data_IF_024213211277
#
_entry.id   IF_024213211277
#
_cell.length_a   1.000
_cell.length_b   1.000
_cell.length_c   1.000
_cell.angle_alpha   90.00
_cell.angle_beta   90.00
_cell.angle_gamma   90.00
#
_symmetry.space_group_name_H-M   'P 1'
#
loop_
_entity.id
_entity.type
_entity.pdbx_description
1 polymer ?
#
# COMPACT_ATOMS: atom_id res chain seq x y z
N UNK A 1 -32.71 -28.15 0.74
CA UNK A 1 -33.23 -26.62 0.02
C UNK A 1 -32.80 -25.51 0.44
N UNK A 2 -31.64 -25.41 1.53
CA UNK A 2 -30.80 -24.37 1.99
C UNK A 2 -29.67 -24.50 1.20
N UNK A 3 -29.24 -25.57 0.54
CA UNK A 3 -27.60 -25.86 -0.05
C UNK A 3 -27.77 -24.79 -1.27
N UNK A 4 -28.82 -24.54 -2.29
CA UNK A 4 -29.23 -23.92 -3.25
C UNK A 4 -29.17 -22.67 -3.36
N UNK A 5 -29.76 -21.74 -2.14
CA UNK A 5 -29.46 -20.17 -1.69
C UNK A 5 -27.92 -20.05 -1.67
N UNK A 6 -27.29 -20.49 -1.30
CA UNK A 6 -25.83 -19.89 -1.54
C UNK A 6 -25.28 -19.81 -2.25
N UNK A 7 -25.33 -20.76 -3.63
CA UNK A 7 -24.52 -21.23 -4.58
C UNK A 7 -25.10 -19.69 -5.94
N UNK A 8 -26.65 -19.47 -5.77
CA UNK A 8 -27.12 -18.62 -6.36
C UNK A 8 -26.92 -17.30 -6.03
N UNK A 9 -26.58 -16.53 -4.61
CA UNK A 9 -25.93 -15.37 -3.98
C UNK A 9 -24.34 -15.48 -4.55
N UNK A 10 -23.34 -16.36 -4.74
CA UNK A 10 -22.01 -16.05 -5.31
C UNK A 10 -21.85 -15.49 -7.07
N UNK A 11 -22.87 -16.12 -7.61
CA UNK A 11 -23.05 -15.98 -8.67
C UNK A 11 -23.65 -14.65 -8.96
N UNK A 12 -24.74 -13.90 -8.16
CA UNK A 12 -25.08 -12.44 -8.11
C UNK A 12 -24.21 -11.13 -7.57
N UNK A 13 -22.93 -11.90 -6.94
CA UNK A 13 -21.96 -11.09 -6.55
C UNK A 13 -20.71 -10.56 -8.03
N UNK A 14 -20.60 -11.44 -8.88
CA UNK A 14 -19.47 -11.42 -10.11
C UNK A 14 -19.92 -10.52 -11.36
N UNK A 15 -20.56 -9.32 -11.13
CA UNK A 15 -20.90 -8.62 -12.53
C UNK A 15 -20.70 -7.01 -11.64
N UNK A 16 -20.03 -6.41 -10.69
CA UNK A 16 -19.69 -5.53 -10.09
C UNK A 16 -18.40 -4.90 -10.22
N UNK A 17 -17.80 -5.56 -12.17
CA UNK A 17 -16.24 -5.33 -12.59
C UNK A 17 -16.66 -4.71 -13.77
N UNK A 18 -18.09 -3.66 -13.77
CA UNK A 18 -17.50 -2.72 -14.99
C UNK A 18 -16.51 -1.84 -14.53
N UNK A 19 -15.04 -2.07 -15.26
CA UNK A 19 -14.04 -1.41 -14.85
C UNK A 19 -14.88 0.11 -15.95
N UNK A 20 -14.66 1.32 -15.54
CA UNK A 20 -15.56 2.25 -16.00
C UNK A 20 -15.07 2.05 -17.59
N UNK A 21 -15.09 2.03 -18.57
CA UNK A 21 -14.75 2.28 -19.90
C UNK A 21 -15.52 3.96 -19.81
N UNK A 22 -14.58 4.61 -19.81
CA UNK A 22 -14.90 6.25 -20.36
C UNK A 22 -15.68 6.06 -21.75
N UNK A 23 -16.39 6.84 -22.22
CA UNK A 23 -17.14 6.86 -23.59
C UNK A 23 -16.11 7.37 -24.33
N UNK A 24 -16.49 6.61 -25.86
CA UNK A 24 -14.77 6.56 -26.75
C UNK A 24 -15.18 8.04 -26.82
N UNK A 25 -14.27 8.78 -27.82
CA UNK A 25 -14.41 9.86 -28.11
C UNK A 25 -15.12 10.13 -29.60
N UNK A 26 -16.18 11.52 -29.95
CA UNK A 26 -16.81 11.15 -30.86
C UNK A 26 -16.10 12.24 -31.82
N UNK A 27 -15.84 12.17 -33.06
CA UNK A 27 -15.31 13.15 -33.82
C UNK A 27 -16.10 13.92 -34.59
N UNK A 28 -17.11 14.50 -33.90
CA UNK A 28 -18.01 15.64 -34.89
C UNK A 28 -18.36 16.45 -33.73
N UNK A 29 -18.60 17.72 -34.57
CA UNK A 29 -19.21 19.04 -34.01
C UNK A 29 -20.69 19.05 -33.81
N UNK A 30 -21.46 17.92 -33.85
CA UNK A 30 -23.01 18.33 -33.66
C UNK A 30 -22.93 18.19 -31.94
N UNK A 31 -24.10 18.27 -31.53
CA UNK A 31 -24.75 18.78 -30.33
C UNK A 31 -24.37 17.90 -29.86
N UNK A 32 -24.78 16.54 -29.85
CA UNK A 32 -24.66 15.21 -29.79
C UNK A 32 -23.42 14.66 -29.14
N UNK A 33 -22.19 14.85 -30.34
CA UNK A 33 -21.03 14.70 -29.92
C UNK A 33 -20.15 15.22 -29.33
N UNK A 34 -20.61 16.64 -28.86
CA UNK A 34 -20.20 17.22 -27.92
C UNK A 34 -20.46 16.84 -26.46
N UNK A 35 -21.77 16.62 -26.20
CA UNK A 35 -22.58 16.30 -25.05
C UNK A 35 -22.04 14.65 -24.93
N UNK A 36 -21.62 13.67 -25.67
CA UNK A 36 -20.66 12.40 -25.31
C UNK A 36 -19.30 13.13 -25.24
N UNK A 37 -18.44 13.60 -25.72
CA UNK A 37 -17.07 14.56 -24.91
C UNK A 37 -17.12 15.04 -24.04
N UNK A 38 -18.38 15.61 -23.44
CA UNK A 38 -18.27 15.97 -22.25
C UNK A 38 -18.25 14.79 -20.77
N UNK A 39 -18.94 14.05 -21.35
CA UNK A 39 -18.82 13.05 -20.29
C UNK A 39 -18.50 12.18 -19.82
N UNK A 40 -17.69 11.98 -21.53
CA UNK A 40 -16.35 11.53 -21.26
C UNK A 40 -15.42 12.08 -20.39
N UNK A 41 -14.61 13.10 -20.33
CA UNK A 41 -14.35 14.44 -20.17
C UNK A 41 -14.64 14.28 -18.25
N UNK A 42 -15.74 14.34 -17.69
CA UNK A 42 -16.25 13.77 -16.45
C UNK A 42 -15.81 12.48 -16.09
N UNK A 43 -15.86 11.66 -16.72
CA UNK A 43 -15.37 10.70 -16.39
C UNK A 43 -14.36 9.80 -16.54
N UNK A 44 -13.36 10.67 -17.38
CA UNK A 44 -12.10 11.05 -16.95
C UNK A 44 -11.50 11.31 -15.67
N UNK A 45 -12.16 12.94 -15.48
CA UNK A 45 -11.62 13.20 -14.45
C UNK A 45 -11.68 12.62 -12.79
N UNK A 46 -13.20 12.16 -13.11
CA UNK A 46 -13.02 10.77 -11.74
C UNK A 46 -12.33 9.62 -12.08
N UNK A 47 -11.34 9.19 -12.92
CA UNK A 47 -10.97 8.28 -12.78
C UNK A 47 -9.14 8.72 -12.43
N UNK A 48 -8.98 9.87 -13.01
CA UNK A 48 -7.85 10.92 -12.39
C UNK A 48 -7.87 11.11 -10.84
N UNK A 49 -8.88 11.28 -10.36
CA UNK A 49 -9.14 11.39 -9.17
C UNK A 49 -8.94 10.13 -8.14
N UNK A 50 -9.63 9.27 -8.41
CA UNK A 50 -9.72 7.97 -7.82
C UNK A 50 -8.12 7.52 -7.88
N UNK A 51 -7.07 6.94 -9.32
CA UNK A 51 -5.87 6.77 -9.61
C UNK A 51 -5.04 7.70 -8.87
N UNK A 52 -5.30 8.75 -8.25
CA UNK A 52 -4.23 9.98 -7.24
C UNK A 52 -4.52 9.47 -6.05
N UNK A 53 -5.89 9.35 -5.29
CA UNK A 53 -6.25 8.97 -4.30
C UNK A 53 -5.56 7.52 -4.00
N UNK A 54 -5.95 6.73 -5.17
CA UNK A 54 -4.95 5.20 -4.89
C UNK A 54 -3.65 5.46 -4.42
N UNK A 55 -2.93 6.19 -5.41
CA UNK A 55 -1.38 6.43 -5.42
C UNK A 55 -1.16 7.07 -3.86
N UNK A 56 -1.65 8.20 -3.66
CA UNK A 56 -1.44 8.78 -2.06
C UNK A 56 -2.00 7.84 -1.08
N UNK A 57 -2.49 6.79 -1.03
CA UNK A 57 -2.64 5.65 -0.06
C UNK A 57 -1.30 4.81 -0.53
N UNK A 58 -0.97 4.50 -1.50
CA UNK A 58 -0.08 3.03 -1.82
C UNK A 58 1.23 4.52 -1.17
N UNK A 59 1.75 5.29 -1.66
CA UNK A 59 2.68 6.16 -0.87
C UNK A 59 2.66 6.26 0.62
N UNK A 60 1.47 6.75 1.45
CA UNK A 60 1.48 6.50 2.90
C UNK A 60 1.35 5.41 3.64
N UNK A 61 1.11 4.68 3.03
CA UNK A 61 1.05 2.84 3.73
C UNK A 61 3.25 2.46 3.26
N UNK A 62 3.62 2.57 2.23
CA UNK A 62 5.27 2.60 2.37
C UNK A 62 5.87 3.31 3.56
N UNK A 63 5.20 5.15 3.21
CA UNK A 63 5.90 5.35 4.29
C UNK A 63 5.62 4.97 5.87
N UNK A 64 4.51 4.73 6.25
CA UNK A 64 4.14 4.30 7.23
C UNK A 64 4.79 2.79 7.62
N UNK A 65 5.30 1.48 6.58
CA UNK A 65 6.18 0.47 6.64
C UNK A 65 7.43 0.96 7.03
N UNK A 66 7.68 1.72 6.79
CA UNK A 66 9.28 2.33 7.13
C UNK A 66 9.72 2.82 8.30
N UNK A 67 8.86 3.49 8.89
CA UNK A 67 8.67 4.30 10.03
C UNK A 67 8.58 2.91 10.88
N UNK A 68 7.86 1.95 10.85
CA UNK A 68 7.33 0.51 11.96
C UNK A 68 8.89 -0.35 12.06
N UNK A 69 9.72 -0.34 10.63
CA UNK A 69 10.93 -1.24 10.31
C UNK A 69 11.88 0.06 10.97
N UNK A 70 11.98 1.11 11.19
CA UNK A 70 12.74 2.12 11.86
C UNK A 70 12.61 1.73 13.41
N UNK A 71 11.40 1.48 13.74
CA UNK A 71 11.13 1.73 15.35
C UNK A 71 11.67 0.23 15.49
N UNK A 72 10.97 -0.65 14.92
CA UNK A 72 11.51 -2.18 15.16
C UNK A 72 13.41 -2.45 15.15
N UNK A 73 14.32 -1.56 14.51
CA UNK A 73 15.52 -1.31 14.49
C UNK A 73 16.13 -1.47 15.62
N UNK A 74 15.43 0.27 15.98
CA UNK A 74 15.49 1.12 16.90
C UNK A 74 15.60 0.20 18.11
N UNK A 75 14.43 -0.49 18.48
CA UNK A 75 14.32 -1.22 19.75
C UNK A 75 14.84 -2.84 19.69
N UNK A 76 15.86 -2.81 18.57
CA UNK A 76 16.63 -4.14 18.43
C UNK A 76 17.85 -3.70 18.60
N UNK A 77 18.19 -2.54 18.28
CA UNK A 77 19.35 -1.81 18.70
C UNK A 77 20.12 -1.84 20.64
N UNK A 78 18.40 -0.86 20.75
CA UNK A 78 18.68 -0.90 22.07
C UNK A 78 18.10 -2.16 23.14
N UNK A 79 18.38 -3.16 22.89
CA UNK A 79 17.88 -4.42 23.44
C UNK A 79 19.59 -5.12 23.70
N UNK A 80 19.97 -4.77 22.82
CA UNK A 80 21.97 -4.83 22.78
C UNK A 80 22.21 -4.84 24.31
N UNK A 81 22.90 -6.02 24.80
CA UNK A 81 23.35 -5.93 26.15
C UNK A 81 24.85 -5.83 25.91
N UNK A 82 24.77 -4.65 27.13
CA UNK A 82 26.51 -4.30 26.76
C UNK A 82 27.75 -5.33 27.21
N UNK A 83 28.40 -5.61 25.63
CA UNK A 83 29.33 -6.58 26.29
C UNK A 83 30.57 -6.12 27.10
N UNK A 84 30.48 -6.35 28.31
CA UNK A 84 31.43 -6.37 29.24
C UNK A 84 33.27 -7.33 28.88
N UNK A 85 33.83 -6.39 28.30
CA UNK A 85 35.40 -6.96 28.37
C UNK A 85 36.00 -7.47 29.10
N UNK A 86 36.30 -8.56 29.06
CA UNK A 86 37.06 -9.49 30.62
C UNK A 86 38.20 -8.76 30.66
N UNK A 87 38.03 -8.38 32.42
CA UNK A 87 39.30 -7.61 32.95
C UNK A 87 40.92 -8.10 32.74
N UNK A 88 41.62 -7.71 31.92
CA UNK A 88 43.11 -7.81 31.76
C UNK A 88 43.46 -8.75 32.64
N UNK A 89 43.80 -9.74 32.92
CA UNK A 89 44.45 -10.79 33.79
C UNK A 89 45.73 -9.99 34.75
N UNK A 90 45.27 -9.58 35.50
CA UNK A 90 46.57 -8.55 36.63
C UNK A 90 47.03 -10.50 37.40
N UNK A 91 48.09 -10.37 36.46
CA UNK A 91 49.35 -11.43 36.49
C UNK A 91 50.73 -10.73 37.06
N UNK A 92 50.19 -9.97 38.83
CA UNK A 92 51.74 -9.78 38.95
C UNK A 92 52.55 -11.35 39.65
N UNK A 93 53.52 -11.66 39.10
CA UNK A 93 54.48 -12.92 39.35
C UNK A 93 54.97 -12.66 40.35
N UNK A 94 54.77 -13.14 41.96
CA UNK A 94 55.41 -13.20 42.89
C UNK A 94 56.73 -13.47 43.62
N UNK A 95 57.37 -13.16 42.81
CA UNK A 95 58.92 -13.77 42.29
C UNK A 95 60.07 -12.55 41.99
N UNK A 96 60.12 -11.82 42.37
CA UNK A 96 61.45 -10.59 42.38
C UNK A 96 61.12 -10.81 43.71
N UNK A 97 62.70 -11.01 44.29
CA UNK A 97 62.95 -11.29 45.42
C UNK A 97 63.75 -10.41 46.44
#
# INVERSE_FOLDING_TARGET
MRRTIATALILALGTISASAACPSYAPSSSADAIKANELRVICLQQEAAAATTQRKFEMDLSTLERSIQSLQLQQRLNSVPDFQLPQPYESAPTWVR
#
